data_IF_285903142176
#
_entry.id   IF_285903142176
#
_cell.length_a   1.000
_cell.length_b   1.000
_cell.length_c   1.000
_cell.angle_alpha   90.00
_cell.angle_beta   90.00
_cell.angle_gamma   90.00
#
_symmetry.space_group_name_H-M   'P 1'
#
loop_
_entity.id
_entity.type
_entity.pdbx_description
1 polymer ?
#
# COMPACT_ATOMS: atom_id res chain seq x y z
N UNK A 1 -0.44 -19.37 14.23
CA UNK A 1 0.36 -18.47 13.35
C UNK A 1 0.83 -16.93 14.34
N UNK A 2 -0.35 -17.20 15.75
CA UNK A 2 -0.40 -16.13 16.85
C UNK A 2 0.80 -16.22 17.68
N UNK A 3 2.31 -17.32 17.77
CA UNK A 3 3.13 -17.69 18.51
C UNK A 3 4.42 -16.93 18.09
N UNK A 4 4.42 -16.45 16.70
CA UNK A 4 5.30 -16.18 16.24
C UNK A 4 5.51 -15.02 16.11
N UNK A 5 7.26 -14.59 16.56
CA UNK A 5 8.27 -13.15 16.84
C UNK A 5 7.79 -12.28 16.07
N UNK A 6 7.77 -12.74 14.16
CA UNK A 6 7.47 -11.73 13.27
C UNK A 6 5.95 -11.48 13.19
N UNK A 7 4.96 -12.39 13.12
CA UNK A 7 3.65 -12.20 13.55
C UNK A 7 3.15 -10.81 14.69
N UNK A 8 4.00 -11.38 16.06
CA UNK A 8 3.72 -10.53 16.64
C UNK A 8 4.11 -8.99 16.28
N UNK A 9 4.76 -8.46 16.01
CA UNK A 9 5.40 -7.73 15.68
C UNK A 9 5.03 -6.58 15.05
N UNK A 10 3.74 -7.19 14.22
CA UNK A 10 3.30 -6.56 13.19
C UNK A 10 1.34 -6.36 13.38
N UNK A 11 0.88 -7.45 14.39
CA UNK A 11 -0.60 -8.09 15.02
C UNK A 11 -1.03 -6.51 15.65
N UNK A 12 -0.39 -5.56 15.94
CA UNK A 12 -0.89 -4.16 16.38
C UNK A 12 -1.56 -3.24 15.25
N UNK A 13 -1.05 -3.27 13.95
CA UNK A 13 -1.05 -2.75 12.99
C UNK A 13 -2.10 -3.48 11.79
N UNK A 14 -2.37 -4.98 12.46
CA UNK A 14 -3.43 -5.65 11.42
C UNK A 14 -4.90 -4.69 11.99
N UNK A 15 -5.94 -5.48 11.30
CA UNK A 15 -7.17 -4.55 11.12
C UNK A 15 -8.14 -5.62 12.03
N UNK A 16 -7.51 -6.16 13.17
CA UNK A 16 -7.88 -6.96 14.41
C UNK A 16 -8.25 -6.16 15.67
N UNK A 17 -9.33 -6.72 16.36
CA UNK A 17 -9.65 -5.99 17.57
C UNK A 17 -8.56 -6.35 18.49
N UNK A 18 -7.99 -5.41 18.83
CA UNK A 18 -6.82 -5.71 20.20
C UNK A 18 -7.03 -6.16 21.55
N UNK A 19 -6.88 -7.32 21.93
CA UNK A 19 -6.35 -7.80 23.09
C UNK A 19 -7.26 -9.34 22.60
N UNK A 20 -7.73 -9.48 21.47
CA UNK A 20 -7.94 -11.12 20.84
C UNK A 20 -6.93 -11.99 21.35
N UNK A 21 -6.94 -13.36 21.22
CA UNK A 21 -5.85 -14.12 21.07
C UNK A 21 -5.83 -14.50 19.76
N UNK A 22 -7.20 -14.84 18.85
CA UNK A 22 -7.49 -15.70 17.76
C UNK A 22 -7.48 -14.36 16.61
N UNK A 23 -6.82 -14.40 15.60
CA UNK A 23 -7.18 -13.29 14.79
C UNK A 23 -7.50 -13.40 13.93
N UNK A 24 -9.33 -13.22 14.32
CA UNK A 24 -10.81 -13.15 13.74
C UNK A 24 -11.46 -11.92 13.71
N UNK A 25 -12.36 -11.90 12.75
CA UNK A 25 -13.10 -10.66 12.90
C UNK A 25 -14.52 -10.56 13.56
N UNK A 26 -14.94 -10.11 14.20
CA UNK A 26 -16.09 -10.32 15.35
C UNK A 26 -17.12 -9.82 14.49
N UNK A 27 -18.40 -11.06 14.94
CA UNK A 27 -19.28 -11.33 14.15
C UNK A 27 -20.31 -10.23 13.21
N UNK A 28 -20.51 -9.08 14.48
CA UNK A 28 -20.92 -8.03 13.13
C UNK A 28 -19.99 -7.71 11.91
N UNK A 29 -18.69 -7.47 12.26
CA UNK A 29 -18.04 -7.41 11.34
C UNK A 29 -18.19 -8.63 9.85
N UNK A 30 -18.22 -9.74 10.72
CA UNK A 30 -18.41 -10.62 9.10
C UNK A 30 -19.99 -10.45 8.85
N UNK A 31 -20.57 -10.81 9.78
CA UNK A 31 -22.18 -10.45 9.23
C UNK A 31 -22.16 -8.96 7.66
N UNK A 32 -21.73 -8.15 8.13
CA UNK A 32 -21.94 -7.26 7.28
C UNK A 32 -20.85 -7.12 6.10
N UNK A 33 -19.83 -7.58 6.33
CA UNK A 33 -18.48 -8.03 4.92
C UNK A 33 -19.70 -9.44 4.34
N UNK A 34 -20.30 -10.10 5.00
CA UNK A 34 -21.28 -11.18 4.50
C UNK A 34 -22.13 -10.81 3.14
N UNK A 35 -22.75 -9.90 3.69
CA UNK A 35 -24.04 -9.02 3.08
C UNK A 35 -23.39 -7.92 1.87
N UNK A 36 -22.10 -7.13 2.48
CA UNK A 36 -21.51 -6.53 1.09
C UNK A 36 -20.91 -7.74 0.05
N UNK A 37 -20.38 -9.20 0.40
CA UNK A 37 -19.89 -10.28 -0.15
C UNK A 37 -21.04 -10.34 -1.89
N UNK A 38 -22.73 -10.19 -1.27
CA UNK A 38 -23.71 -10.75 -1.86
C UNK A 38 -24.20 -9.53 -2.66
N UNK A 39 -23.43 -8.25 -2.95
CA UNK A 39 -23.74 -7.29 -3.61
C UNK A 39 -24.90 -6.68 -3.17
N UNK A 40 -25.18 -5.29 -3.81
CA UNK A 40 -26.52 -4.03 -3.44
C UNK A 40 -27.62 -4.77 -3.01
N UNK A 41 -28.25 -5.72 -3.79
CA UNK A 41 -29.29 -5.94 -3.34
C UNK A 41 -29.29 -6.76 -1.73
N UNK A 42 -28.45 -6.97 -1.55
CA UNK A 42 -28.06 -7.84 0.06
C UNK A 42 -28.04 -7.01 1.41
N UNK A 43 -27.19 -5.98 0.67
CA UNK A 43 -26.36 -4.57 1.46
C UNK A 43 -26.95 -3.59 1.73
N UNK A 44 -27.53 -3.35 0.53
CA UNK A 44 -28.43 -1.92 0.07
C UNK A 44 -26.99 -1.36 -0.38
N UNK A 45 -25.77 -1.40 -0.25
CA UNK A 45 -25.03 -0.42 -0.83
C UNK A 45 -24.68 -0.54 -1.89
N UNK A 46 -25.24 0.77 -2.66
CA UNK A 46 -25.08 0.94 -4.20
C UNK A 46 -24.53 2.39 -4.74
N UNK A 47 -23.53 3.04 -3.66
CA UNK A 47 -23.28 4.16 -4.22
C UNK A 47 -21.83 4.20 -2.82
N UNK A 48 -20.68 5.64 -3.33
CA UNK A 48 -20.17 5.97 -2.51
C UNK A 48 -20.47 6.47 -1.32
N UNK A 49 -21.71 7.14 -1.43
CA UNK A 49 -21.96 7.38 -0.21
C UNK A 49 -22.12 6.20 0.93
N UNK A 50 -22.97 5.58 0.40
CA UNK A 50 -23.68 4.63 1.30
C UNK A 50 -22.15 3.48 1.92
N UNK A 51 -21.24 3.21 0.66
CA UNK A 51 -20.21 2.75 1.16
C UNK A 51 -19.10 3.01 1.90
N UNK A 52 -18.97 4.45 2.15
CA UNK A 52 -17.97 5.44 3.38
C UNK A 52 -18.86 5.11 4.82
N UNK A 53 -20.26 4.85 5.00
CA UNK A 53 -21.34 5.30 5.65
C UNK A 53 -20.41 3.49 6.50
N UNK A 54 -20.67 2.21 5.53
CA UNK A 54 -20.70 1.87 5.88
C UNK A 54 -18.89 1.31 6.27
N UNK A 55 -18.14 1.83 6.12
CA UNK A 55 -16.95 1.85 6.43
C UNK A 55 -16.95 2.74 7.99
N UNK A 56 -17.64 3.85 8.26
CA UNK A 56 -17.61 4.11 9.54
C UNK A 56 -18.24 3.20 10.06
N UNK A 57 -18.94 2.91 10.66
CA UNK A 57 -20.05 1.37 11.02
C UNK A 57 -18.93 0.08 11.49
N UNK A 58 -18.27 0.01 10.08
CA UNK A 58 -17.33 -1.30 10.33
C UNK A 58 -16.01 -0.80 11.74
N UNK A 59 -15.53 0.37 11.56
CA UNK A 59 -14.51 0.68 12.35
C UNK A 59 -15.24 1.10 14.07
N UNK A 60 -16.09 2.00 13.86
CA UNK A 60 -17.08 1.45 15.31
C UNK A 60 -17.01 -0.10 15.78
N UNK A 61 -17.44 -0.74 15.22
CA UNK A 61 -17.61 -2.18 15.75
C UNK A 61 -16.23 -2.39 16.07
N UNK A 62 -15.19 -2.41 15.77
CA UNK A 62 -13.91 -2.22 15.66
C UNK A 62 -12.85 -1.80 16.36
N UNK A 63 -14.11 -0.63 17.24
CA UNK A 63 -13.53 0.18 18.54
C UNK A 63 -11.84 1.11 17.48
N UNK A 64 -12.10 1.32 16.53
CA UNK A 64 -10.95 2.21 15.95
C UNK A 64 -11.62 3.44 15.35
N UNK A 65 -10.72 4.28 15.21
CA UNK A 65 -10.77 6.06 15.42
C UNK A 65 -11.74 6.29 14.21
N UNK A 66 -12.73 7.35 14.27
CA UNK A 66 -13.00 7.50 13.17
C UNK A 66 -12.60 8.08 11.90
N UNK A 67 -12.64 7.93 10.67
CA UNK A 67 -11.72 8.26 9.43
C UNK A 67 -11.77 9.79 9.07
N UNK A 68 -10.86 10.16 8.72
CA UNK A 68 -10.69 11.88 8.18
C UNK A 68 -12.04 12.28 7.94
N UNK A 69 -12.23 13.24 8.24
CA UNK A 69 -13.31 13.90 8.04
C UNK A 69 -14.16 13.64 7.15
N UNK A 70 -13.45 14.29 6.10
CA UNK A 70 -14.01 14.16 4.42
C UNK A 70 -14.08 13.06 3.73
N UNK A 71 -13.91 12.24 4.22
CA UNK A 71 -13.93 10.60 4.03
C UNK A 71 -15.17 10.48 2.99
N UNK A 72 -16.09 10.46 4.12
CA UNK A 72 -17.58 10.40 3.56
C UNK A 72 -17.74 11.23 2.45
N UNK A 73 -17.53 12.74 1.78
CA UNK A 73 -18.07 13.68 0.76
C UNK A 73 -16.88 12.90 -0.24
N UNK A 74 -15.88 12.77 0.16
CA UNK A 74 -14.61 12.22 -0.62
C UNK A 74 -15.15 11.17 -1.76
N UNK A 75 -15.67 9.95 -0.80
CA UNK A 75 -15.55 8.75 -1.78
C UNK A 75 -17.18 8.88 -2.26
N UNK A 76 -18.17 9.60 -1.67
CA UNK A 76 -19.48 10.06 -2.97
C UNK A 76 -19.42 11.06 -3.63
N UNK A 77 -18.26 11.93 -3.64
CA UNK A 77 -17.56 12.54 -4.79
C UNK A 77 -16.91 11.89 -5.95
N UNK A 78 -16.41 10.87 -5.22
CA UNK A 78 -15.69 10.49 -6.83
C UNK A 78 -16.77 8.84 -7.05
N UNK A 79 -16.98 7.93 -6.31
CA UNK A 79 -18.23 7.14 -6.91
C UNK A 79 -19.44 7.36 -7.26
N UNK A 80 -19.64 8.58 -6.83
CA UNK A 80 -21.40 8.97 -7.49
C UNK A 80 -21.62 10.04 -8.22
N UNK A 81 -20.56 11.23 -8.32
CA UNK A 81 -20.50 11.85 -9.42
C UNK A 81 -19.19 12.41 -10.53
N UNK A 82 -18.29 11.83 -9.79
CA UNK A 82 -17.13 11.63 -11.28
C UNK A 82 -16.72 10.86 -12.03
N UNK A 83 -17.09 9.09 -11.04
CA UNK A 83 -17.28 7.75 -12.35
C UNK A 83 -18.70 7.84 -12.88
N UNK A 84 -18.47 7.58 -13.94
CA UNK A 84 -19.79 6.98 -15.06
C UNK A 84 -20.06 6.43 -14.52
N UNK A 85 -22.14 6.65 -14.29
CA UNK A 85 -23.10 6.06 -13.43
C UNK A 85 -23.05 4.12 -14.33
N UNK A 86 -22.84 3.74 -15.08
CA UNK A 86 -22.22 2.55 -15.53
C UNK A 86 -20.89 1.45 -14.77
N UNK A 87 -19.78 2.55 -15.16
CA UNK A 87 -18.79 2.02 -13.95
C UNK A 87 -19.22 2.34 -12.59
N UNK A 88 -19.84 2.48 -12.12
CA UNK A 88 -20.14 2.76 -10.77
C UNK A 88 -20.95 1.66 -10.62
N UNK A 89 -22.10 1.12 -11.12
CA UNK A 89 -22.90 0.56 -10.99
C UNK A 89 -22.33 -0.85 -11.37
N UNK A 90 -21.42 -1.39 -12.04
CA UNK A 90 -20.46 -2.64 -12.10
C UNK A 90 -19.71 -2.25 -10.59
N UNK A 91 -18.85 -1.13 -10.01
CA UNK A 91 -17.94 -1.07 -9.04
C UNK A 91 -18.91 -2.18 -8.15
N UNK A 92 -19.94 -1.61 -7.44
CA UNK A 92 -20.66 -1.70 -6.57
C UNK A 92 -20.81 -3.08 -6.76
N UNK A 93 -21.88 -3.41 -7.67
CA UNK A 93 -22.81 -4.98 -8.25
C UNK A 93 -21.43 -6.07 -8.19
N UNK A 94 -20.15 -5.85 -8.63
CA UNK A 94 -19.12 -7.04 -9.08
C UNK A 94 -17.84 -6.56 -8.07
N UNK A 95 -16.97 -5.31 -7.88
CA UNK A 95 -15.83 -5.47 -7.39
C UNK A 95 -15.49 -5.08 -6.24
N UNK A 96 -16.63 -4.13 -5.37
CA UNK A 96 -16.68 -4.80 -4.03
C UNK A 96 -17.19 -5.39 -3.20
N UNK A 97 -18.23 -6.65 -3.86
CA UNK A 97 -18.47 -7.57 -3.55
C UNK A 97 -17.27 -8.26 -2.95
N UNK A 98 -16.56 -8.56 -4.03
CA UNK A 98 -15.06 -9.42 -3.78
C UNK A 98 -14.23 -8.81 -3.23
N UNK A 99 -14.07 -8.00 -3.12
CA UNK A 99 -13.26 -6.77 -2.08
C UNK A 99 -13.99 -7.56 -0.73
N UNK A 100 -14.91 -7.00 -0.58
CA UNK A 100 -15.45 -7.66 0.81
C UNK A 100 -15.41 -9.56 0.88
N UNK A 101 -15.45 -10.24 -0.01
CA UNK A 101 -15.40 -11.22 0.47
C UNK A 101 -13.51 -11.51 0.95
N UNK A 102 -12.52 -11.04 -0.33
CA UNK A 102 -11.45 -11.00 -0.09
C UNK A 102 -10.68 -10.60 1.55
N UNK A 103 -11.44 -9.33 2.07
CA UNK A 103 -11.01 -9.20 3.08
C UNK A 103 -11.81 -9.85 4.23
N UNK A 104 -13.23 -10.41 4.44
CA UNK A 104 -13.02 -11.85 4.59
C UNK A 104 -12.88 -12.63 5.27
N UNK A 105 -11.54 -12.97 3.91
CA UNK A 105 -10.24 -14.13 3.77
C UNK A 105 -9.39 -13.40 4.62
N UNK A 106 -9.43 -12.62 4.95
CA UNK A 106 -8.13 -12.39 5.53
C UNK A 106 -7.13 -12.84 6.44
N UNK A 107 -8.14 -13.45 7.65
CA UNK A 107 -7.19 -14.21 8.75
C UNK A 107 -6.88 -15.41 8.23
N UNK A 108 -7.72 -16.31 7.17
CA UNK A 108 -7.44 -17.42 6.81
C UNK A 108 -6.29 -17.37 5.66
N UNK A 109 -6.50 -16.62 5.09
CA UNK A 109 -4.95 -15.90 4.36
C UNK A 109 -3.44 -15.55 5.18
N UNK A 110 -4.00 -14.91 6.15
CA UNK A 110 -2.68 -14.73 6.63
C UNK A 110 -2.00 -15.99 7.36
N UNK A 111 -3.12 -16.77 7.78
CA UNK A 111 -3.00 -18.42 8.60
C UNK A 111 -1.84 -18.86 7.73
N UNK A 112 -2.36 -19.30 6.02
CA UNK A 112 -1.81 -20.09 4.93
C UNK A 112 -0.39 -19.43 4.95
N UNK A 113 -0.30 -17.83 5.17
CA UNK A 113 0.84 -16.95 4.49
C UNK A 113 2.23 -17.58 5.59
N UNK A 114 1.55 -17.56 6.74
CA UNK A 114 2.16 -17.67 8.45
C UNK A 114 2.88 -19.34 8.47
N UNK A 115 1.74 -20.36 7.60
CA UNK A 115 2.46 -21.71 7.58
C UNK A 115 3.44 -22.11 6.66
N UNK A 116 3.92 -20.96 5.06
CA UNK A 116 4.34 -21.43 4.68
C UNK A 116 5.40 -20.55 4.35
N UNK A 117 5.69 -19.15 5.34
CA UNK A 117 6.89 -17.67 4.97
C UNK A 117 7.95 -18.40 5.27
N UNK A 118 8.40 -19.66 6.05
CA UNK A 118 9.92 -19.74 6.79
C UNK A 118 9.85 -18.39 7.59
N UNK A 119 11.25 -17.69 7.27
CA UNK A 119 11.79 -16.36 7.82
C UNK A 119 11.46 -15.12 6.86
N UNK A 120 10.45 -14.90 5.91
CA UNK A 120 10.26 -14.04 5.17
C UNK A 120 8.38 -13.45 5.62
N UNK A 121 7.85 -14.06 6.59
CA UNK A 121 7.08 -13.35 7.21
C UNK A 121 6.24 -12.55 7.41
N UNK A 122 5.26 -12.13 7.11
CA UNK A 122 4.97 -10.65 6.81
C UNK A 122 5.22 -10.10 9.01
N UNK A 123 6.00 -9.42 8.93
CA UNK A 123 6.49 -8.34 9.83
C UNK A 123 6.39 -6.55 10.06
N UNK A 124 7.23 -5.72 10.80
CA UNK A 124 7.59 -4.93 10.62
C UNK A 124 9.05 -4.88 10.46
N UNK A 125 9.27 -3.71 9.07
CA UNK A 125 10.92 -3.66 8.80
C UNK A 125 11.23 -2.46 9.53
N UNK A 126 11.58 -2.85 10.86
CA UNK A 126 12.00 -1.53 12.09
C UNK A 126 13.18 -0.96 11.29
N UNK A 127 13.18 0.47 12.01
CA UNK A 127 14.61 1.35 11.44
C UNK A 127 15.57 0.81 11.95
N UNK A 128 16.73 0.65 11.55
CA UNK A 128 18.16 -0.04 10.79
C UNK A 128 17.89 -1.67 11.35
N UNK A 129 16.56 -2.41 10.95
CA UNK A 129 16.81 -3.69 10.86
C UNK A 129 16.60 -3.91 9.31
N UNK A 130 17.70 -4.79 8.88
CA UNK A 130 17.46 -5.46 7.46
C UNK A 130 16.69 -6.60 7.66
N UNK A 131 15.64 -6.88 6.27
CA UNK A 131 15.36 -7.85 6.17
C UNK A 131 14.67 -7.83 5.09
N UNK A 132 13.64 -9.49 4.41
CA UNK A 132 12.77 -9.43 3.53
C UNK A 132 11.58 -10.03 3.94
N UNK A 133 10.17 -9.60 3.49
CA UNK A 133 9.13 -10.17 4.01
C UNK A 133 8.43 -10.73 2.28
N UNK A 134 8.06 -11.39 2.02
CA UNK A 134 8.07 -12.57 0.76
C UNK A 134 6.11 -12.38 1.03
N UNK A 135 5.64 -11.66 0.29
CA UNK A 135 3.97 -12.03 0.63
C UNK A 135 3.27 -12.63 -1.09
N UNK A 136 2.27 -13.18 -1.11
CA UNK A 136 1.31 -13.53 -2.49
C UNK A 136 0.24 -12.35 -2.40
N UNK A 137 0.58 -12.34 -4.00
CA UNK A 137 -0.27 -11.02 -4.52
C UNK A 137 -1.44 -11.35 -4.11
N UNK A 138 -2.75 -12.56 -3.55
CA UNK A 138 -3.62 -12.70 -2.70
C UNK A 138 -3.77 -11.67 -1.71
N UNK A 139 -2.60 -12.35 -0.93
CA UNK A 139 -2.76 -11.53 0.58
C UNK A 139 -2.23 -9.74 0.35
N UNK A 140 -1.42 -9.30 -0.51
CA UNK A 140 -1.17 -7.93 -0.97
C UNK A 140 -2.56 -7.45 -1.35
N UNK A 141 -3.79 -8.05 -2.08
CA UNK A 141 -5.24 -7.71 -2.31
C UNK A 141 -5.90 -7.59 -1.79
N UNK A 142 -5.83 -8.65 -0.26
CA UNK A 142 -6.50 -8.65 0.80
C UNK A 142 -6.24 -6.91 1.47
N UNK A 143 -4.85 -6.81 1.87
CA UNK A 143 -4.21 -6.45 3.12
C UNK A 143 -4.76 -4.39 2.01
N UNK A 144 -4.47 -4.83 0.78
CA UNK A 144 -5.14 -3.39 0.65
C UNK A 144 -6.60 -2.93 0.15
N UNK A 145 -7.63 -4.50 0.13
CA UNK A 145 -8.80 -4.28 -0.18
C UNK A 145 -9.23 -3.76 1.96
N UNK A 146 -8.18 -4.02 2.44
CA UNK A 146 -8.66 -3.64 4.13
C UNK A 146 -7.86 -1.98 4.20
N UNK A 147 -7.23 -1.03 3.20
CA UNK A 147 -6.66 -0.16 3.24
C UNK A 147 -8.21 0.71 2.65
N UNK A 148 -8.85 0.63 1.34
CA UNK A 148 -9.69 0.97 0.71
C UNK A 148 -10.99 0.91 1.73
N UNK A 149 -11.23 -0.73 2.62
CA UNK A 149 -12.34 0.07 3.37
C UNK A 149 -12.10 0.50 4.54
N UNK A 150 -10.59 0.72 4.94
CA UNK A 150 -10.09 1.90 5.83
C UNK A 150 -10.11 0.87 7.66
N UNK A 151 -9.93 -0.13 7.19
CA UNK A 151 -9.75 -1.21 8.19
C UNK A 151 -8.55 -1.44 9.16
N UNK A 152 -7.66 -0.37 8.91
CA UNK A 152 -6.65 -0.53 9.73
C UNK A 152 -6.53 0.13 10.95
N UNK A 153 -5.95 -0.20 12.41
CA UNK A 153 -5.87 0.75 13.37
C UNK A 153 -5.08 1.84 12.83
N UNK A 154 -4.99 2.98 13.45
CA UNK A 154 -4.34 4.15 13.16
C UNK A 154 -3.94 5.03 14.47
N UNK A 155 -4.00 4.44 15.83
CA UNK A 155 -3.80 5.14 16.63
C UNK A 155 -2.46 5.10 17.25
N UNK A 156 -1.49 4.41 17.06
CA UNK A 156 -0.37 3.87 17.76
C UNK A 156 1.01 3.51 16.11
N UNK A 157 0.20 3.86 15.33
CA UNK A 157 1.50 4.09 13.97
C UNK A 157 1.90 5.05 13.90
N UNK A 158 2.12 6.33 14.44
CA UNK A 158 3.08 7.65 14.65
C UNK A 158 4.07 7.37 15.44
N UNK A 159 3.75 6.84 16.56
CA UNK A 159 5.07 6.11 17.80
C UNK A 159 5.90 5.38 16.61
N UNK A 160 5.58 4.31 15.93
CA UNK A 160 6.22 3.64 15.15
C UNK A 160 7.02 4.48 13.64
N UNK A 161 6.90 5.52 13.72
CA UNK A 161 6.67 6.52 12.44
C UNK A 161 6.35 5.52 11.25
N UNK A 162 4.78 5.17 11.00
CA UNK A 162 4.36 4.54 9.94
C UNK A 162 3.73 4.95 9.11
N UNK A 163 3.62 5.31 7.96
CA UNK A 163 2.65 5.77 6.75
C UNK A 163 1.58 5.17 7.05
N UNK A 164 0.55 6.70 7.18
CA UNK A 164 -0.89 6.15 6.60
C UNK A 164 -0.81 4.98 5.33
N UNK A 165 -1.97 4.04 5.78
CA UNK A 165 -2.07 3.27 5.36
C UNK A 165 -3.62 2.86 4.58
N UNK A 166 -4.52 3.62 4.97
CA UNK A 166 -6.11 3.81 4.79
C UNK A 166 -5.94 4.65 3.91
N UNK A 167 -7.03 4.54 2.98
CA UNK A 167 -7.87 5.40 2.19
C UNK A 167 -8.16 6.36 2.23
N UNK A 168 -8.73 6.69 3.74
CA UNK A 168 -9.82 8.07 4.29
C UNK A 168 -9.12 8.88 3.66
N UNK A 169 -7.73 9.82 3.86
CA UNK A 169 -6.80 10.64 3.37
C UNK A 169 -7.00 10.86 1.86
N UNK A 170 -7.01 9.79 0.94
CA UNK A 170 -7.03 10.11 -0.35
C UNK A 170 -8.24 10.86 -0.77
N UNK A 171 -9.24 10.11 -0.38
CA UNK A 171 -10.69 10.34 -0.20
C UNK A 171 -11.05 11.66 0.16
N UNK A 172 -11.00 11.98 1.40
CA UNK A 172 -11.01 13.50 1.56
C UNK A 172 -9.98 14.59 1.52
N UNK A 173 -8.94 13.66 0.60
CA UNK A 173 -8.29 15.20 0.42
C UNK A 173 -9.39 15.55 -0.85
N UNK A 174 -9.19 14.54 -1.52
CA UNK A 174 -10.27 15.03 -3.34
C UNK A 174 -11.13 15.90 -3.18
N UNK A 175 -12.25 15.38 -1.75
CA UNK A 175 -13.66 16.62 -1.39
C UNK A 175 -12.40 17.85 -1.05
N UNK A 176 -11.52 18.02 -0.11
CA UNK A 176 -11.33 19.03 0.56
C UNK A 176 -10.66 19.93 -0.62
N UNK A 177 -10.07 19.78 -1.40
CA UNK A 177 -9.23 20.12 -2.23
C UNK A 177 -8.93 19.27 -3.31
N UNK A 178 -10.35 19.44 -4.33
CA UNK A 178 -10.01 18.47 -5.80
C UNK A 178 -9.14 19.04 -6.60
N UNK A 179 -8.41 17.80 -6.73
CA UNK A 179 -7.37 18.12 -7.73
C UNK A 179 -7.40 16.57 -9.11
N UNK A 180 -7.08 17.08 -10.24
CA UNK A 180 -7.04 16.27 -11.51
C UNK A 180 -5.57 14.82 -11.32
N UNK A 181 -4.95 15.42 -10.44
CA UNK A 181 -3.84 14.17 -10.25
C UNK A 181 -4.08 13.42 -8.72
N UNK A 182 -5.05 13.64 -7.87
CA UNK A 182 -5.28 12.77 -6.86
C UNK A 182 -6.42 12.11 -7.83
N UNK A 183 -7.54 12.75 -7.95
CA UNK A 183 -8.23 11.77 -9.14
C UNK A 183 -7.83 10.44 -9.70
N UNK A 184 -6.30 10.97 -10.96
CA UNK A 184 -6.17 10.13 -11.39
C UNK A 184 -5.21 8.76 -11.14
N UNK A 185 -4.95 9.50 -9.56
CA UNK A 185 -4.54 8.29 -8.71
C UNK A 185 -5.58 7.21 -7.98
N UNK A 186 -6.47 7.69 -7.84
CA UNK A 186 -8.07 6.82 -7.42
C UNK A 186 -8.29 6.23 -8.30
N UNK A 187 -8.58 6.65 -9.83
CA UNK A 187 -8.33 5.55 -10.96
C UNK A 187 -7.65 5.05 -11.05
N UNK A 188 -6.50 4.88 -11.18
CA UNK A 188 -5.11 3.28 -10.94
C UNK A 188 -5.63 2.28 -10.05
N UNK A 189 -5.74 3.42 -8.46
CA UNK A 189 -6.17 2.41 -7.70
C UNK A 189 -7.80 1.63 -7.96
N UNK A 190 -8.32 2.21 -8.08
CA UNK A 190 -10.22 1.38 -8.66
C UNK A 190 -9.73 0.80 -9.69
N UNK A 191 -8.54 0.48 -10.68
CA UNK A 191 -8.23 -0.31 -12.00
C UNK A 191 -7.55 -0.95 -11.35
N UNK A 192 -7.03 -1.27 -10.50
CA UNK A 192 -5.82 -2.35 -10.06
C UNK A 192 -6.74 -3.09 -9.19
N UNK A 193 -7.91 -2.86 -8.62
CA UNK A 193 -9.06 -3.64 -7.53
C UNK A 193 -10.14 -4.03 -8.98
N UNK A 194 -9.89 -3.54 -9.94
CA UNK A 194 -10.72 -4.13 -11.06
C UNK A 194 -10.01 -5.17 -11.60
N UNK A 195 -8.85 -5.17 -11.65
CA UNK A 195 -7.64 -6.59 -11.95
C UNK A 195 -8.36 -7.79 -11.19
N UNK A 196 -7.24 -7.57 -9.80
CA UNK A 196 -7.48 -8.40 -9.03
C UNK A 196 -8.78 -9.03 -8.73
N UNK A 197 -9.87 -8.15 -8.89
CA UNK A 197 -11.25 -8.82 -8.55
C UNK A 197 -12.06 -9.80 -9.56
N UNK A 198 -11.32 -9.25 -11.07
CA UNK A 198 -11.27 -10.27 -12.35
C UNK A 198 -10.72 -11.47 -12.27
N UNK A 199 -9.32 -11.50 -12.33
CA UNK A 199 -8.45 -12.49 -12.59
C UNK A 199 -7.38 -11.68 -11.53
N UNK A 200 -7.82 -12.69 -10.03
CA UNK A 200 -6.58 -13.18 -8.70
C UNK A 200 -5.01 -13.78 -9.22
N UNK A 201 -3.95 -12.40 -9.43
CA UNK A 201 -2.37 -12.80 -9.69
C UNK A 201 -1.99 -13.86 -8.92
N UNK A 202 -1.40 -15.11 -9.25
CA UNK A 202 -0.91 -15.93 -8.16
C UNK A 202 0.49 -16.09 -7.71
N UNK A 203 1.31 -14.82 -7.88
CA UNK A 203 2.59 -14.31 -7.82
C UNK A 203 2.86 -14.18 -6.46
N UNK A 204 4.20 -13.98 -6.24
CA UNK A 204 4.65 -13.38 -4.89
C UNK A 204 5.83 -12.19 -5.39
N UNK A 205 5.61 -11.24 -4.27
CA UNK A 205 6.20 -9.76 -4.15
C UNK A 205 7.26 -9.92 -2.84
N UNK A 206 8.74 -9.67 -3.25
CA UNK A 206 9.57 -9.49 -2.07
C UNK A 206 9.74 -7.62 -1.86
N UNK A 207 9.37 -7.76 -0.65
CA UNK A 207 10.07 -6.67 -0.09
C UNK A 207 11.12 -6.51 0.88
N UNK A 208 11.97 -5.80 0.54
CA UNK A 208 13.39 -6.22 1.48
C UNK A 208 13.98 -4.72 1.76
N UNK A 209 14.27 -4.32 3.16
CA UNK A 209 15.01 -3.53 3.34
C UNK A 209 16.41 -3.98 3.72
N UNK A 210 17.13 -3.27 2.93
CA UNK A 210 18.79 -2.99 3.13
C UNK A 210 19.06 -1.71 3.95
N UNK A 211 19.61 -2.35 4.45
CA UNK A 211 20.65 -1.68 6.09
C UNK A 211 22.09 -1.43 5.71
N UNK A 212 22.83 -0.40 5.39
CA UNK A 212 24.39 -0.15 5.23
C UNK A 212 24.65 0.54 6.85
N UNK A 213 25.28 -0.48 7.50
CA UNK A 213 26.22 -0.52 8.89
C UNK A 213 26.88 1.07 8.84
N UNK A 214 26.50 1.91 10.14
CA UNK A 214 27.71 2.49 10.39
C UNK A 214 28.99 2.02 10.80
N UNK A 215 29.21 1.38 11.94
CA UNK A 215 30.17 0.86 11.99
C UNK A 215 30.30 -0.58 12.55
N UNK A 216 30.99 -1.21 11.81
CA UNK A 216 31.49 -2.94 13.30
C UNK A 216 30.51 -3.72 12.55
N UNK A 217 29.85 -4.38 11.20
CA UNK A 217 29.10 -5.13 11.28
C UNK A 217 29.83 -6.62 10.99
N UNK A 218 29.57 -7.81 11.20
CA UNK A 218 30.05 -8.97 10.48
C UNK A 218 30.07 -9.04 9.18
N UNK A 219 29.63 -8.34 8.10
CA UNK A 219 29.45 -7.92 7.05
C UNK A 219 30.49 -7.23 6.24
N UNK A 220 31.21 -6.88 7.12
CA UNK A 220 32.36 -5.79 6.65
C UNK A 220 31.81 -4.50 6.03
N UNK A 221 30.86 -4.37 5.16
CA UNK A 221 30.10 -2.81 5.13
C UNK A 221 30.42 -1.67 5.91
N UNK A 222 31.41 -0.83 6.03
CA UNK A 222 31.32 0.08 6.88
C UNK A 222 30.93 1.28 6.00
N UNK A 223 30.50 2.31 6.42
CA UNK A 223 29.61 3.34 5.50
C UNK A 223 31.03 4.23 5.28
N UNK A 224 31.13 4.26 3.98
CA UNK A 224 32.31 4.72 3.22
C UNK A 224 32.42 6.35 3.64
N UNK A 225 33.46 6.68 3.92
CA UNK A 225 33.44 8.22 4.37
C UNK A 225 34.24 8.94 3.26
N UNK A 226 34.55 10.43 3.63
CA UNK A 226 35.38 11.20 1.99
C UNK A 226 36.35 10.77 1.84
N UNK A 227 37.60 9.88 2.82
CA UNK A 227 38.73 9.20 2.22
C UNK A 227 38.65 8.47 1.37
N UNK A 228 37.85 7.38 1.91
CA UNK A 228 37.24 6.25 0.99
C UNK A 228 36.48 6.34 -0.08
N UNK A 229 36.25 7.25 -0.67
CA UNK A 229 35.56 8.37 -1.76
C UNK A 229 36.38 8.27 -2.67
N UNK A 230 37.46 9.69 -2.37
CA UNK A 230 38.98 10.39 -2.67
C UNK A 230 39.67 9.24 -3.05
N UNK A 231 39.79 7.69 -2.77
CA UNK A 231 40.53 6.97 -3.03
C UNK A 231 40.12 5.62 -4.19
N UNK A 232 38.81 6.02 -4.45
CA UNK A 232 38.78 5.54 -5.16
C UNK A 232 38.71 5.10 -6.71
N UNK A 233 39.02 4.12 -6.88
CA UNK A 233 39.76 3.66 -8.68
C UNK A 233 38.85 3.29 -9.53
N UNK A 234 37.34 3.06 -8.87
CA UNK A 234 36.38 2.64 -9.99
C UNK A 234 36.11 3.27 -11.27
N UNK A 235 36.24 2.52 -12.34
CA UNK A 235 35.83 3.54 -13.58
C UNK A 235 34.49 3.71 -12.97
N UNK A 236 34.34 5.25 -13.87
CA UNK A 236 32.88 5.84 -14.05
C UNK A 236 32.27 4.65 -15.08
N UNK A 237 30.49 4.47 -14.62
CA UNK A 237 29.98 3.42 -15.06
C UNK A 237 29.18 4.63 -16.86
N UNK A 238 29.10 3.41 -17.45
CA UNK A 238 28.39 3.77 -19.05
C UNK A 238 27.30 4.46 -18.63
N UNK A 239 27.11 5.64 -18.84
CA UNK A 239 26.09 6.84 -18.76
C UNK A 239 25.54 6.72 -20.24
N UNK A 240 23.89 6.17 -20.91
CA UNK A 240 23.48 6.14 -22.05
C UNK A 240 22.38 7.47 -21.77
N UNK A 241 22.78 8.25 -23.04
CA UNK A 241 21.52 9.51 -22.85
C UNK A 241 20.60 9.71 -24.63
N UNK A 242 19.56 9.30 -23.92
CA UNK A 242 18.58 8.94 -25.77
C UNK A 242 18.07 10.57 -24.96
N UNK A 243 18.96 11.46 -26.87
CA UNK A 243 18.21 13.13 -27.12
C UNK A 243 17.07 12.59 -28.07
N UNK A 244 16.08 12.80 -27.28
CA UNK A 244 14.69 12.78 -28.03
C UNK A 244 14.25 14.60 -28.10
N UNK A 245 14.94 14.70 -29.29
CA UNK A 245 14.30 16.08 -30.32
C UNK A 245 15.43 16.28 -31.17
N UNK A 246 14.86 16.66 -32.76
CA UNK A 246 15.06 16.53 -33.98
C UNK A 246 15.64 18.13 -34.28
N UNK A 247 16.61 18.98 -33.34
CA UNK A 247 17.46 20.31 -33.59
C UNK A 247 18.72 20.24 -32.80
N UNK A 248 20.02 20.44 -32.52
CA UNK A 248 21.02 20.98 -31.80
C UNK A 248 20.64 23.04 -31.12
N UNK A 249 19.82 22.44 -29.94
CA UNK A 249 20.20 23.77 -29.17
C UNK A 249 21.93 24.24 -28.80
N UNK A 250 22.32 25.27 -29.32
CA UNK A 250 23.75 25.80 -28.59
C UNK A 250 24.24 24.91 -27.42
N UNK A 251 23.03 25.46 -26.92
CA UNK A 251 23.44 25.07 -24.96
C UNK A 251 23.70 24.19 -24.84
N UNK A 252 23.94 22.92 -25.41
CA UNK A 252 23.77 21.14 -25.54
C UNK A 252 25.63 21.12 -25.52
N UNK A 253 26.29 21.44 -26.70
CA UNK A 253 27.02 21.31 -27.02
C UNK A 253 28.35 22.20 -25.69
N UNK A 254 27.83 23.11 -25.64
CA UNK A 254 28.92 23.59 -23.90
C UNK A 254 28.93 22.61 -23.17
N UNK A 255 27.92 21.78 -22.67
CA UNK A 255 28.13 21.68 -21.23
C UNK A 255 28.42 19.69 -21.68
N UNK A 256 28.62 19.16 -23.18
CA UNK A 256 29.18 18.26 -23.79
C UNK A 256 30.80 18.37 -23.75
N UNK A 257 31.10 20.02 -23.90
CA UNK A 257 32.44 20.24 -24.28
C UNK A 257 32.94 20.55 -22.66
N UNK A 258 32.41 20.92 -22.25
CA UNK A 258 32.88 20.73 -20.36
C UNK A 258 32.94 19.61 -19.45
N UNK A 259 31.76 19.12 -19.59
CA UNK A 259 32.03 17.11 -19.37
C UNK A 259 33.05 16.45 -20.10
N UNK A 260 33.36 16.88 -21.25
CA UNK A 260 34.47 15.93 -21.97
C UNK A 260 36.11 16.78 -21.73
N UNK A 261 36.28 18.02 -21.51
CA UNK A 261 37.37 18.49 -21.03
C UNK A 261 37.12 18.30 -19.43
N UNK A 262 36.93 17.88 -18.57
CA UNK A 262 36.76 17.49 -17.22
C UNK A 262 37.26 15.91 -16.66
N UNK A 263 37.12 15.37 -18.32
CA UNK A 263 37.30 13.68 -18.35
C UNK A 263 38.93 13.51 -18.81
N UNK A 264 39.47 14.68 -19.32
CA UNK A 264 40.68 14.30 -19.56
C UNK A 264 42.46 15.14 -18.81
N UNK A 265 41.47 15.75 -17.63
CA UNK A 265 42.24 16.50 -16.97
C UNK A 265 42.88 15.53 -15.54
N UNK A 266 42.37 14.09 -15.96
CA UNK A 266 43.19 13.30 -14.77
C UNK A 266 43.94 12.12 -14.96
#
# INVERSE_FOLDING_TARGET
MERRVDFQSIRPFLPFQTGQLAVTWPPEVVRTLKSLSKGPSLSNVGSGKLFARTIIELRNILEFPSPYKSTLPGFSLFFDDLMNKDESKKWFGEVVPRLADLVLRLPALLDTHYKNAGETGLRLLETQQPGIVVLSQELIAALLSCSLFCLFPTANRPDKHLGHINFDKIFGFLSDRYKPDLENKIKCLVHYFERVSANMPTGNVSIERKVLPWRNSPSNIVYPNADFWSKSTNPLCRLTHLCTDPKPSSKLTTMYKTLHAAMHQT
#
